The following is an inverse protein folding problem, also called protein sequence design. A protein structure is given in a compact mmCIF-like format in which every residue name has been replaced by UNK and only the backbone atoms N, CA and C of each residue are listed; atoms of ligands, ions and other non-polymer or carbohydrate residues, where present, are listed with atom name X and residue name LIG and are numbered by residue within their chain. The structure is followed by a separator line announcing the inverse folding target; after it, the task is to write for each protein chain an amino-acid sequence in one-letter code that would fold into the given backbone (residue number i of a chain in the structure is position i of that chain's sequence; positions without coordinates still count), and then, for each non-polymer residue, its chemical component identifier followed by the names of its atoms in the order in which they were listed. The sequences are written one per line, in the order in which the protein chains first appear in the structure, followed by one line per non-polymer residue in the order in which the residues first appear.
data_IF_244503269179
#
_entry.id   IF_244503269179
#
_cell.length_a   1.000
_cell.length_b   1.000
_cell.length_c   1.000
_cell.angle_alpha   90.00
_cell.angle_beta   90.00
_cell.angle_gamma   90.00
#
_symmetry.space_group_name_H-M   'P 1'
#
loop_
_entity.id
_entity.type
_entity.pdbx_description
1 polymer ?
#
# COMPACT_ATOMS: atom_id res chain seq x y z
N UNK A 1 1.74 -15.34 21.74
CA UNK A 1 1.87 -16.03 20.20
C UNK A 1 1.38 -15.60 18.59
N UNK A 2 1.91 -14.88 17.74
CA UNK A 2 1.01 -14.69 16.62
C UNK A 2 0.56 -15.45 16.07
N UNK A 3 -0.99 -15.51 14.98
CA UNK A 3 -1.03 -16.20 14.71
C UNK A 3 -1.65 -15.63 12.69
N UNK A 4 -0.87 -15.76 11.79
CA UNK A 4 -0.49 -15.44 10.80
C UNK A 4 -2.26 -15.94 9.90
N UNK A 5 -3.08 -15.22 9.07
CA UNK A 5 -3.71 -15.50 8.57
C UNK A 5 -3.74 -14.98 7.41
N UNK A 6 -3.66 -16.07 5.79
CA UNK A 6 -3.65 -15.06 4.63
C UNK A 6 -5.09 -15.89 4.15
N UNK A 7 -6.06 -14.51 2.82
CA UNK A 7 -7.10 -14.63 2.62
C UNK A 7 -7.12 -14.47 0.90
N UNK A 8 -7.52 -15.52 0.26
CA UNK A 8 -7.05 -14.88 -1.33
C UNK A 8 -8.30 -14.67 -1.91
N UNK A 9 -8.76 -13.56 -2.02
CA UNK A 9 -10.04 -12.40 -2.25
C UNK A 9 -9.94 -11.97 -3.60
N UNK A 10 -9.06 -12.24 -4.44
CA UNK A 10 -8.62 -11.84 -6.33
C UNK A 10 -9.72 -12.42 -6.58
N UNK A 11 -10.77 -11.36 -7.06
CA UNK A 11 -11.77 -11.98 -8.21
C UNK A 11 -13.49 -11.81 -7.42
N UNK A 12 -12.87 -11.46 -6.02
CA UNK A 12 -14.24 -11.30 -4.95
C UNK A 12 -14.54 -9.59 -5.01
N UNK A 13 -15.89 -9.31 -5.30
CA UNK A 13 -16.53 -7.87 -4.22
C UNK A 13 -16.13 -8.28 -3.02
N UNK A 14 -15.58 -7.10 -2.59
CA UNK A 14 -15.39 -6.53 -1.11
C UNK A 14 -15.89 -5.61 -0.60
N UNK A 15 -16.45 -5.37 0.95
CA UNK A 15 -17.16 -4.23 1.28
C UNK A 15 -15.88 -4.11 2.56
N UNK A 16 -15.27 -3.00 2.70
CA UNK A 16 -14.68 -2.84 4.17
C UNK A 16 -15.18 -1.73 4.50
N UNK A 17 -15.14 -1.62 6.28
CA UNK A 17 -15.80 -0.67 6.59
C UNK A 17 -14.94 -0.42 8.37
N UNK A 18 -14.76 0.72 8.13
CA UNK A 18 -14.55 1.03 9.84
C UNK A 18 -15.41 1.48 10.72
N UNK A 19 -15.33 1.07 11.78
CA UNK A 19 -16.37 1.49 13.16
C UNK A 19 -15.24 1.85 14.03
N UNK A 20 -15.78 3.38 14.03
CA UNK A 20 -15.28 4.27 15.71
C UNK A 20 -15.05 3.74 16.85
N UNK A 21 -14.60 4.11 17.30
CA UNK A 21 -14.00 3.24 18.83
C UNK A 21 -15.22 4.23 19.65
N UNK A 22 -15.99 2.96 20.78
CA UNK A 22 -16.79 3.71 21.60
C UNK A 22 -16.77 3.08 22.84
N UNK A 23 -17.42 3.59 23.95
CA UNK A 23 -17.31 3.11 24.93
C UNK A 23 -16.53 1.71 25.44
N UNK A 24 -16.73 1.14 24.72
CA UNK A 24 -16.22 -0.52 25.51
C UNK A 24 -15.60 -1.34 24.28
N UNK A 25 -16.03 -0.29 22.96
CA UNK A 25 -15.13 -1.58 21.65
C UNK A 25 -13.88 -1.10 21.26
N UNK A 26 -12.69 -1.06 21.00
CA UNK A 26 -12.05 -0.23 19.94
C UNK A 26 -12.48 0.09 18.47
N UNK A 27 -11.50 0.80 17.61
CA UNK A 27 -11.58 0.71 15.95
C UNK A 27 -12.16 -0.72 15.75
N UNK A 28 -12.59 -0.72 14.88
CA UNK A 28 -12.84 -1.93 13.83
C UNK A 28 -12.52 -2.30 12.45
N UNK A 29 -11.62 -2.27 12.56
CA UNK A 29 -11.57 -2.50 10.66
C UNK A 29 -12.10 -4.13 10.50
N UNK A 30 -13.14 -4.17 9.63
CA UNK A 30 -13.83 -5.20 9.14
C UNK A 30 -13.66 -4.81 7.72
N UNK A 31 -13.35 -6.22 6.80
CA UNK A 31 -13.16 -6.41 5.72
C UNK A 31 -14.17 -7.82 5.15
N UNK A 32 -14.83 -7.47 4.10
CA UNK A 32 -16.31 -8.66 4.21
C UNK A 32 -15.99 -8.89 2.91
N UNK A 33 -15.70 -9.99 2.56
CA UNK A 33 -15.57 -11.04 1.36
C UNK A 33 -16.77 -11.78 0.91
N UNK A 34 -16.99 -12.70 -0.09
CA UNK A 34 -17.46 -13.86 -0.36
C UNK A 34 -16.86 -15.36 0.88
N UNK A 35 -15.64 -15.21 0.78
CA UNK A 35 -15.04 -15.98 1.26
C UNK A 35 -14.98 -15.78 2.64
N UNK A 36 -15.17 -15.05 3.09
CA UNK A 36 -15.43 -14.76 4.82
C UNK A 36 -15.36 -12.86 4.97
N UNK A 37 -14.82 -13.44 6.68
CA UNK A 37 -15.17 -11.51 7.04
C UNK A 37 -13.94 -11.91 8.11
N UNK A 38 -12.87 -10.69 7.97
CA UNK A 38 -11.71 -10.36 8.49
C UNK A 38 -11.99 -9.06 9.34
N UNK A 39 -11.50 -9.48 11.00
CA UNK A 39 -12.49 -7.99 11.69
C UNK A 39 -10.83 -8.32 12.46
N UNK A 40 -10.56 -6.65 12.35
CA UNK A 40 -9.33 -6.27 13.14
C UNK A 40 -9.56 -5.19 13.86
N UNK A 41 -9.58 -5.03 15.57
CA UNK A 41 -9.35 -4.80 16.74
C UNK A 41 -8.14 -3.66 16.55
N UNK A 42 -8.44 -2.27 16.80
CA UNK A 42 -7.26 -1.66 16.83
C UNK A 42 -7.52 -0.28 17.14
N UNK A 43 -6.21 0.68 17.50
CA UNK A 43 -6.44 2.26 17.71
C UNK A 43 -6.31 2.30 16.71
N UNK A 44 -6.47 3.96 16.72
CA UNK A 44 -6.61 5.23 16.30
C UNK A 44 -5.06 4.94 15.50
N UNK A 45 -4.00 4.97 15.76
CA UNK A 45 -2.36 5.25 14.99
C UNK A 45 -2.62 4.48 14.61
N UNK A 46 -2.57 2.70 15.04
CA UNK A 46 -2.71 1.81 13.98
C UNK A 46 -3.39 1.56 12.78
N UNK A 47 -4.59 2.32 12.68
CA UNK A 47 -5.47 2.72 11.65
C UNK A 47 -4.64 3.60 11.00
N UNK A 48 -4.30 4.45 11.38
CA UNK A 48 -3.64 5.59 10.50
C UNK A 48 -1.80 4.95 9.70
N UNK A 49 -1.51 3.85 10.61
CA UNK A 49 -0.29 3.17 9.91
C UNK A 49 -1.08 2.33 8.54
N UNK A 50 -1.97 1.84 8.74
CA UNK A 50 -2.91 0.87 7.89
C UNK A 50 -2.90 1.85 6.87
N UNK A 51 -3.60 2.76 6.73
CA UNK A 51 -4.24 4.42 5.90
C UNK A 51 -2.78 4.60 4.86
N UNK A 52 -1.52 4.71 5.68
CA UNK A 52 -0.52 5.05 5.08
C UNK A 52 0.23 4.30 4.22
N UNK A 53 0.56 2.67 4.83
CA UNK A 53 0.94 2.03 4.19
C UNK A 53 -0.32 1.72 2.62
N UNK A 54 -1.76 1.61 2.95
CA UNK A 54 -2.63 1.09 1.33
C UNK A 54 -2.29 2.55 0.70
N UNK A 55 -2.01 3.83 1.43
CA UNK A 55 -1.99 4.87 -0.08
C UNK A 55 -0.11 4.94 -0.38
N UNK A 56 0.34 4.56 0.40
CA UNK A 56 2.00 4.69 -0.09
C UNK A 56 1.95 3.79 -1.19
N UNK A 57 1.29 2.25 -1.01
CA UNK A 57 1.47 1.07 -2.18
C UNK A 57 0.82 2.13 -3.63
N UNK A 58 -0.83 2.92 -3.62
CA UNK A 58 -1.71 2.65 -4.55
C UNK A 58 -0.64 4.42 -5.08
N UNK A 59 -0.15 5.23 -4.40
CA UNK A 59 0.76 6.15 -4.86
C UNK A 59 2.03 4.99 -6.01
N UNK A 60 2.48 4.71 -5.52
CA UNK A 60 3.80 3.79 -6.42
C UNK A 60 3.32 2.83 -7.34
N UNK A 61 2.02 2.54 -7.54
CA UNK A 61 1.40 1.81 -9.09
C UNK A 61 1.09 2.93 -9.61
N UNK A 62 0.39 3.87 -9.26
CA UNK A 62 -0.41 5.34 -10.05
C UNK A 62 0.94 5.98 -10.75
N UNK A 63 1.85 6.38 -9.75
CA UNK A 63 3.19 6.96 -10.40
C UNK A 63 4.27 5.84 -9.51
N UNK A 64 4.20 4.89 -10.89
CA UNK A 64 5.61 4.35 -11.13
C UNK A 64 6.79 5.10 -11.20
N UNK A 65 7.82 4.96 -10.11
CA UNK A 65 8.80 6.05 -10.64
C UNK A 65 9.53 5.21 -11.70
N UNK A 66 9.13 6.37 -13.28
CA UNK A 66 9.69 5.88 -14.24
C UNK A 66 11.82 5.79 -13.57
N UNK A 67 12.67 5.45 -14.06
CA UNK A 67 13.63 5.32 -13.81
C UNK A 67 14.44 6.64 -13.91
N UNK A 68 14.61 7.99 -13.37
CA UNK A 68 14.78 9.22 -13.75
C UNK A 68 16.26 8.72 -14.19
N UNK A 69 16.54 9.57 -15.11
CA UNK A 69 17.79 9.32 -15.88
C UNK A 69 18.42 10.32 -14.76
N UNK A 70 19.33 10.33 -14.58
CA UNK A 70 20.22 10.65 -13.45
C UNK A 70 20.84 12.04 -14.76
N UNK A 71 21.14 12.93 -13.87
CA UNK A 71 21.50 13.85 -14.37
C UNK A 71 23.51 13.27 -15.04
N UNK A 72 23.46 12.41 -14.04
CA UNK A 72 25.17 11.70 -14.55
C UNK A 72 25.33 10.75 -15.89
N UNK A 73 23.85 10.27 -15.82
CA UNK A 73 23.58 9.02 -16.94
C UNK A 73 23.59 10.17 -18.43
N UNK A 74 22.26 11.22 -18.42
CA UNK A 74 22.88 12.48 -19.73
C UNK A 74 24.39 12.57 -19.89
N UNK A 75 25.28 13.12 -19.26
CA UNK A 75 26.58 13.27 -19.31
C UNK A 75 27.45 11.96 -19.91
N UNK A 76 27.06 11.04 -19.51
CA UNK A 76 28.04 9.59 -20.13
C UNK A 76 27.76 9.49 -21.51
N UNK A 77 25.69 9.90 -22.23
CA UNK A 77 25.93 9.70 -23.42
C UNK A 77 26.12 10.87 -24.50
N UNK A 78 26.33 12.17 -23.28
CA UNK A 78 27.57 12.87 -24.60
C UNK A 78 28.76 13.12 -24.79
N UNK A 79 29.29 12.64 -23.30
CA UNK A 79 31.14 12.14 -23.39
C UNK A 79 31.19 10.94 -24.62
N UNK A 80 30.23 10.44 -24.66
CA UNK A 80 30.79 9.26 -25.80
C UNK A 80 30.25 9.78 -27.23
N UNK A 81 29.51 10.41 -27.08
CA UNK A 81 29.40 11.27 -28.62
C UNK A 81 30.35 12.10 -29.07
N UNK A 82 30.73 12.81 -28.15
CA UNK A 82 31.80 13.83 -28.54
C UNK A 82 33.22 13.02 -28.74
N UNK A 83 33.52 11.83 -28.17
CA UNK A 83 34.81 11.15 -28.08
C UNK A 83 34.64 10.20 -29.26
N UNK A 84 33.73 10.22 -30.45
CA UNK A 84 33.99 9.35 -31.50
C UNK A 84 33.73 10.54 -32.90
N UNK A 85 34.18 11.94 -32.81
CA UNK A 85 33.71 12.49 -33.94
C UNK A 85 35.10 12.68 -34.20
#
# INVERSE_FOLDING_TARGET
MGAAMSLDITGERIEAAVQPKRMYTPTILSVRAQSGTVEIHLNDEQLAEIEFAIRQHLDSVRYPEEPQETVEDVKLEYSIKEGIA
#
